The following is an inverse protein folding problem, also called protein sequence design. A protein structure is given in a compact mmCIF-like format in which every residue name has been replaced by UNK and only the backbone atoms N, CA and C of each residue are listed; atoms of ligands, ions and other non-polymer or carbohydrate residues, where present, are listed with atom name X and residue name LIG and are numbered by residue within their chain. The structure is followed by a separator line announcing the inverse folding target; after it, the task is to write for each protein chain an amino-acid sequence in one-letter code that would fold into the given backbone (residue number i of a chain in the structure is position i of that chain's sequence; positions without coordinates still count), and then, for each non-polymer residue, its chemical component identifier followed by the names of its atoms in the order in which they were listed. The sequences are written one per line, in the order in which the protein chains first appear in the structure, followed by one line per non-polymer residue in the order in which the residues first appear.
data_IF_519328405162
#
_entry.id   IF_519328405162
#
_cell.length_a   1.000
_cell.length_b   1.000
_cell.length_c   1.000
_cell.angle_alpha   90.00
_cell.angle_beta   90.00
_cell.angle_gamma   90.00
#
_symmetry.space_group_name_H-M   'P 1'
#
loop_
_entity.id
_entity.type
_entity.pdbx_description
1 polymer ?
#
# COMPACT_ATOMS: atom_id res chain seq x y z
N UNK A 1 -6.73 2.09 5.18
CA UNK A 1 -8.14 2.61 4.93
C UNK A 1 -8.50 2.15 3.70
N UNK A 2 -10.08 2.57 3.21
CA UNK A 2 -10.46 2.26 2.15
C UNK A 2 -9.79 2.28 0.87
N UNK A 3 -9.28 1.82 -0.16
CA UNK A 3 -8.74 2.16 -1.49
C UNK A 3 -9.28 3.14 -2.20
N UNK A 4 -10.56 3.46 -2.00
CA UNK A 4 -11.07 4.63 -2.74
C UNK A 4 -10.59 5.85 -2.16
N UNK A 5 -10.34 5.76 -1.17
CA UNK A 5 -9.94 7.25 -0.41
C UNK A 5 -8.68 7.61 -1.18
N UNK A 6 -7.77 6.68 -1.12
CA UNK A 6 -6.16 6.74 -1.22
C UNK A 6 -6.53 7.20 -2.63
N UNK A 7 -7.47 6.42 -3.78
CA UNK A 7 -8.15 6.75 -5.53
C UNK A 7 -8.03 8.13 -5.50
N UNK A 8 -9.29 8.38 -4.58
CA UNK A 8 -9.43 9.66 -4.80
C UNK A 8 -8.61 10.92 -4.33
N UNK A 9 -7.96 10.80 -3.18
CA UNK A 9 -6.64 11.73 -2.79
C UNK A 9 -5.81 11.67 -3.74
N UNK A 10 -5.20 10.95 -4.42
CA UNK A 10 -3.75 10.99 -4.99
C UNK A 10 -4.46 11.21 -6.35
N UNK A 11 -5.95 11.06 -7.04
CA UNK A 11 -6.47 11.66 -8.38
C UNK A 11 -6.49 13.56 -8.12
N UNK A 12 -7.18 13.61 -6.88
CA UNK A 12 -6.90 15.47 -6.21
C UNK A 12 -5.45 15.68 -6.39
N UNK A 13 -4.51 14.94 -5.98
CA UNK A 13 -3.52 15.82 -5.71
C UNK A 13 -2.43 15.83 -6.98
N UNK A 14 -2.77 14.70 -8.01
CA UNK A 14 -2.19 15.12 -9.44
C UNK A 14 -2.79 15.72 -9.99
N UNK A 15 -4.28 16.75 -9.92
CA UNK A 15 -4.76 17.44 -10.84
C UNK A 15 -4.28 18.80 -10.04
N UNK A 16 -4.06 18.98 -8.80
CA UNK A 16 -3.81 20.22 -8.04
C UNK A 16 -2.35 20.39 -8.40
N UNK A 17 -1.30 19.49 -8.39
CA UNK A 17 -0.12 19.44 -8.97
C UNK A 17 0.57 19.33 -10.70
N UNK A 18 -0.60 19.39 -10.78
CA UNK A 18 -0.54 18.74 -13.03
C UNK A 18 0.29 20.26 -13.40
N UNK A 19 -0.15 21.52 -12.81
CA UNK A 19 0.53 22.36 -12.91
C UNK A 19 2.01 22.55 -13.18
N UNK A 20 2.87 21.93 -12.34
CA UNK A 20 3.90 21.80 -11.66
C UNK A 20 4.84 20.35 -12.56
N UNK A 21 4.11 18.99 -12.71
CA UNK A 21 4.58 18.43 -13.62
C UNK A 21 4.16 17.70 -14.52
N UNK A 22 2.91 18.32 -15.09
CA UNK A 22 2.54 18.29 -16.18
C UNK A 22 2.05 16.58 -16.31
N UNK A 23 2.28 15.73 -17.54
CA UNK A 23 2.30 14.45 -17.54
C UNK A 23 2.92 13.72 -16.53
N UNK A 24 3.90 13.87 -15.81
CA UNK A 24 4.80 13.63 -14.44
C UNK A 24 3.25 13.03 -13.50
N UNK A 25 2.65 14.15 -13.38
CA UNK A 25 1.26 14.25 -12.52
C UNK A 25 0.57 12.72 -12.44
N UNK A 26 0.56 11.94 -13.74
CA UNK A 26 -0.18 10.58 -14.08
C UNK A 26 0.69 9.52 -13.23
N UNK A 27 1.84 9.98 -13.21
CA UNK A 27 2.92 9.30 -12.48
C UNK A 27 2.46 8.95 -10.98
N UNK A 28 1.86 10.39 -10.22
CA UNK A 28 1.58 10.23 -9.11
C UNK A 28 0.45 9.84 -8.79
N UNK A 29 -1.15 10.20 -9.55
CA UNK A 29 -1.87 9.48 -9.84
C UNK A 29 -1.69 8.11 -9.71
N UNK A 30 -0.91 7.42 -10.85
CA UNK A 30 -0.51 5.75 -10.29
C UNK A 30 0.19 5.20 -9.13
N UNK A 31 0.73 5.69 -8.84
CA UNK A 31 1.43 5.22 -7.22
C UNK A 31 0.25 4.98 -6.50
N UNK A 32 -0.42 5.70 -6.69
CA UNK A 32 -1.76 5.60 -5.11
C UNK A 32 -2.46 4.61 -5.44
N UNK A 33 -2.95 3.70 -6.88
CA UNK A 33 -3.16 2.59 -7.28
C UNK A 33 -2.26 1.39 -7.38
N UNK A 34 -0.77 2.02 -7.65
CA UNK A 34 -0.25 0.39 -7.88
C UNK A 34 0.17 0.15 -6.17
N UNK A 35 0.18 0.83 -5.33
CA UNK A 35 0.54 0.67 -4.31
C UNK A 35 -0.54 -0.60 -3.82
N UNK A 36 -1.65 0.45 -3.49
CA UNK A 36 -2.46 -0.60 -3.16
C UNK A 36 -2.98 -1.85 -3.71
N UNK A 37 -2.63 -2.06 -5.33
CA UNK A 37 -2.44 -3.03 -5.93
C UNK A 37 -1.46 -4.47 -5.25
N UNK A 38 -0.97 -4.08 -4.49
CA UNK A 38 -0.28 -5.56 -3.58
C UNK A 38 -1.19 -5.97 -2.67
N UNK A 39 -2.58 -5.28 -2.37
CA UNK A 39 -3.39 -6.04 -2.04
C UNK A 39 -4.04 -7.08 -2.68
N UNK A 40 -4.79 -6.72 -3.34
CA UNK A 40 -5.28 -7.60 -4.90
C UNK A 40 -4.18 -8.53 -5.07
N UNK A 41 -2.89 -8.51 -5.56
CA UNK A 41 -2.09 -9.29 -5.48
C UNK A 41 -1.48 -10.30 -4.75
N UNK A 42 -1.55 -10.29 -3.71
CA UNK A 42 -1.36 -10.81 -1.84
C UNK A 42 -2.50 -11.98 -2.25
N UNK A 43 -4.46 -11.61 -2.36
CA UNK A 43 -5.45 -11.85 -2.13
C UNK A 43 -4.77 -13.18 -3.25
N UNK A 44 -4.58 -12.61 -4.64
CA UNK A 44 -4.82 -13.60 -5.72
C UNK A 44 -3.67 -14.53 -5.10
N UNK A 45 -2.11 -14.47 -4.72
CA UNK A 45 -1.70 -15.54 -4.44
C UNK A 45 -1.75 -16.15 -3.11
N UNK A 46 -3.11 -15.78 -1.98
CA UNK A 46 -3.39 -16.78 -1.19
C UNK A 46 -4.44 -17.60 -1.23
N UNK A 47 -4.97 -16.64 -1.87
CA UNK A 47 -6.85 -17.30 -2.02
C UNK A 47 -7.03 -18.45 -3.45
N UNK A 48 -5.76 -18.10 -4.48
CA UNK A 48 -5.63 -18.59 -5.82
C UNK A 48 -6.75 -18.31 -6.51
N UNK A 49 -7.80 -16.93 -6.59
CA UNK A 49 -8.61 -16.48 -6.93
C UNK A 49 -8.52 -15.07 -7.75
N UNK A 50 -9.22 -14.87 -8.50
CA UNK A 50 -9.04 -13.46 -9.82
C UNK A 50 -9.86 -12.97 -9.74
N UNK A 51 -11.05 -13.36 -9.08
CA UNK A 51 -12.37 -12.53 -9.03
C UNK A 51 -12.17 -11.44 -8.26
N UNK A 52 -12.20 -10.41 -9.35
CA UNK A 52 -12.51 -8.95 -8.63
C UNK A 52 -13.25 -8.56 -7.48
N UNK A 53 -14.31 -8.99 -7.87
CA UNK A 53 -15.86 -9.01 -7.00
C UNK A 53 -16.07 -9.66 -5.82
N UNK A 54 -15.11 -11.01 -5.58
CA UNK A 54 -14.84 -11.77 -4.30
C UNK A 54 -13.35 -10.67 -3.73
N UNK A 55 -12.88 -10.96 -3.72
CA UNK A 55 -11.30 -9.77 -3.13
C UNK A 55 -12.32 -8.03 -2.91
N UNK A 56 -13.28 -7.36 -3.73
CA UNK A 56 -14.14 -6.48 -3.07
C UNK A 56 -14.59 -6.27 -1.64
N UNK A 57 -15.64 -7.64 -2.10
CA UNK A 57 -16.71 -8.47 -0.80
C UNK A 57 -15.63 -9.11 0.94
N UNK A 58 -14.74 -9.24 0.09
CA UNK A 58 -13.91 -9.79 1.38
C UNK A 58 -12.94 -8.84 1.77
N UNK A 59 -12.49 -7.41 0.47
CA UNK A 59 -11.76 -6.76 1.91
C UNK A 59 -12.63 -5.45 2.01
N UNK A 60 -13.75 -4.96 1.68
CA UNK A 60 -14.95 -4.33 2.28
C UNK A 60 -15.72 -4.48 3.37
N UNK A 61 -16.35 -5.63 3.17
CA UNK A 61 -17.16 -6.76 4.29
C UNK A 61 -16.60 -7.53 5.28
N UNK A 62 -15.79 -8.51 4.82
CA UNK A 62 -15.45 -9.30 5.80
C UNK A 62 -14.18 -9.10 6.73
N UNK A 63 -13.11 -8.49 5.82
CA UNK A 63 -12.09 -8.08 6.89
C UNK A 63 -12.25 -6.84 7.57
N UNK A 64 -13.41 -5.87 7.46
CA UNK A 64 -13.81 -4.85 8.35
C UNK A 64 -14.56 -5.41 9.86
N UNK A 65 -15.30 -6.65 9.63
CA UNK A 65 -16.21 -7.31 10.44
C UNK A 65 -15.12 -8.29 11.87
N UNK A 66 -14.36 -8.75 11.17
CA UNK A 66 -13.74 -9.77 11.86
C UNK A 66 -12.69 -8.88 12.90
N UNK A 67 -12.59 -7.61 12.49
CA UNK A 67 -11.16 -7.07 13.23
C UNK A 67 -9.93 -7.19 11.86
N UNK A 68 -9.17 -6.50 11.56
CA UNK A 68 -7.93 -6.48 11.11
C UNK A 68 -7.32 -7.65 11.78
N UNK A 69 -7.60 -8.88 12.34
CA UNK A 69 -6.30 -10.00 12.44
C UNK A 69 -5.19 -10.43 12.54
N UNK A 70 -4.40 -9.77 12.16
CA UNK A 70 -3.21 -9.53 11.74
C UNK A 70 -2.31 -11.03 12.48
N UNK A 71 -2.94 -11.86 12.63
CA UNK A 71 -1.99 -12.94 13.61
C UNK A 71 -1.53 -13.78 11.66
N UNK A 72 -1.69 -13.40 10.81
CA UNK A 72 -1.49 -13.80 9.50
C UNK A 72 0.03 -12.97 9.06
N UNK A 73 0.68 -13.04 8.82
CA UNK A 73 2.03 -12.63 8.54
C UNK A 73 1.90 -12.41 7.26
N UNK A 74 1.07 -11.35 6.62
CA UNK A 74 0.56 -10.84 5.27
C UNK A 74 1.85 -9.75 5.44
N UNK A 75 2.84 -10.47 3.68
CA UNK A 75 3.37 -8.83 2.92
C UNK A 75 3.13 -8.03 2.14
N UNK A 76 2.88 -6.91 2.39
CA UNK A 76 2.12 -5.80 1.12
C UNK A 76 3.54 -5.19 0.44
N UNK A 77 4.41 -5.86 -0.71
CA UNK A 77 5.92 -5.10 -0.22
C UNK A 77 5.96 -3.70 -0.63
N UNK A 78 4.90 -2.79 -1.26
CA UNK A 78 4.86 -1.39 -1.48
C UNK A 78 4.45 -0.62 -0.29
N UNK A 79 3.98 -1.56 0.61
CA UNK A 79 4.06 -1.08 2.56
C UNK A 79 5.05 -1.46 3.18
N UNK A 80 6.24 -1.74 2.75
CA UNK A 80 7.42 -1.97 3.30
C UNK A 80 8.64 -0.81 3.50
N UNK A 81 9.63 -0.88 4.28
CA UNK A 81 10.42 0.16 4.40
C UNK A 81 11.53 0.08 3.15
N UNK A 82 12.10 -1.29 2.82
CA UNK A 82 12.90 -1.79 1.57
C UNK A 82 12.06 -1.24 0.25
N UNK A 83 11.04 -1.42 0.12
CA UNK A 83 10.26 -0.99 -0.97
C UNK A 83 10.20 1.04 -1.07
N UNK A 84 10.19 1.48 0.18
CA UNK A 84 10.23 3.29 0.06
C UNK A 84 12.00 3.37 0.23
N UNK A 85 12.49 3.21 0.57
CA UNK A 85 14.50 3.03 0.47
C UNK A 85 14.84 3.02 -1.30
N UNK A 86 13.99 2.31 -1.81
CA UNK A 86 14.32 2.09 -2.97
C UNK A 86 13.21 2.98 -3.81
N UNK A 87 12.34 3.90 -3.43
CA UNK A 87 11.96 4.64 -4.27
C UNK A 87 12.73 6.00 -3.97
N UNK A 88 13.10 6.12 -2.88
CA UNK A 88 13.85 7.37 -2.46
C UNK A 88 14.95 6.97 -3.29
N UNK A 89 16.05 6.23 -3.48
CA UNK A 89 17.05 6.11 -3.96
C UNK A 89 16.77 6.17 -5.43
N UNK A 90 15.63 5.76 -5.95
CA UNK A 90 15.23 5.97 -7.89
C UNK A 90 15.22 7.17 -8.05
N UNK A 91 14.20 8.26 -7.06
CA UNK A 91 13.68 9.60 -6.97
C UNK A 91 15.34 10.39 -7.32
N UNK A 92 16.58 10.04 -6.70
CA UNK A 92 17.56 10.94 -7.17
C UNK A 92 18.40 10.49 -8.44
N UNK A 93 17.58 9.43 -9.40
CA UNK A 93 18.24 9.26 -11.09
C UNK A 93 17.24 9.45 -11.58
N UNK A 94 15.90 9.94 -11.28
CA UNK A 94 14.68 10.42 -12.39
C UNK A 94 13.76 10.48 -11.82
N UNK A 95 13.10 11.87 -12.96
CA UNK A 95 12.58 12.79 -12.36
C UNK A 95 10.74 11.95 -12.03
N UNK A 96 10.61 11.50 -13.33
CA UNK A 96 9.24 10.24 -12.51
C UNK A 96 9.58 9.67 -11.96
N UNK A 97 10.78 9.01 -10.72
CA UNK A 97 10.56 8.58 -9.70
C UNK A 97 10.35 9.53 -8.68
N UNK A 98 11.09 11.07 -9.16
CA UNK A 98 10.80 11.61 -7.72
C UNK A 98 8.93 12.31 -7.88
N UNK A 99 8.84 12.26 -8.98
CA UNK A 99 6.84 12.19 -8.60
C UNK A 99 6.31 11.27 -8.15
N UNK A 100 6.51 9.91 -8.70
CA UNK A 100 6.24 8.37 -8.20
C UNK A 100 6.19 8.63 -6.80
N UNK A 101 7.78 8.98 -5.68
CA UNK A 101 7.96 9.23 -4.68
C UNK A 101 6.85 10.04 -3.72
N UNK A 102 6.54 10.96 -4.35
CA UNK A 102 5.53 12.50 -3.63
C UNK A 102 4.08 11.56 -3.42
N UNK A 103 3.94 10.58 -4.53
CA UNK A 103 2.30 10.02 -4.94
C UNK A 103 2.38 8.57 -3.41
N UNK A 104 3.40 8.55 -3.65
CA UNK A 104 4.13 6.98 -2.48
C UNK A 104 4.02 7.77 -1.00
N UNK A 105 4.14 8.76 -0.70
CA UNK A 105 4.99 9.60 0.39
C UNK A 105 3.30 9.98 0.71
N UNK A 106 2.60 10.28 -0.03
CA UNK A 106 0.64 11.25 0.09
C UNK A 106 0.41 9.71 0.16
N UNK A 107 0.54 8.53 -0.25
CA UNK A 107 -0.35 7.51 0.33
C UNK A 107 0.19 7.15 1.82
N UNK A 108 0.97 6.73 1.75
CA UNK A 108 1.90 6.48 3.25
C UNK A 108 1.12 7.58 4.13
N UNK A 109 1.12 8.61 4.07
CA UNK A 109 0.62 9.65 4.92
C UNK A 109 -0.83 9.61 5.40
N UNK A 110 -1.74 9.06 4.03
CA UNK A 110 -2.74 8.66 4.55
C UNK A 110 -3.12 7.24 5.56
N UNK A 111 -2.37 5.84 5.28
CA UNK A 111 -2.20 4.88 6.21
C UNK A 111 -1.62 5.52 7.15
N UNK A 112 -0.72 6.65 7.44
CA UNK A 112 -0.63 6.83 9.09
C UNK A 112 -1.36 7.72 9.73
N UNK A 113 -2.93 8.43 8.97
CA UNK A 113 -3.44 9.07 9.35
C UNK A 113 -4.68 8.15 9.84
N UNK A 114 -4.85 7.29 9.04
CA UNK A 114 -6.29 6.29 9.48
C UNK A 114 -5.47 5.63 10.68
N UNK A 115 -4.38 4.81 10.72
CA UNK A 115 -4.00 4.35 11.54
C UNK A 115 -4.36 5.08 13.38
N UNK A 116 -3.58 6.32 12.86
CA UNK A 116 -3.62 6.90 13.78
C UNK A 116 -5.09 7.43 14.36
N UNK A 117 -6.41 7.27 13.88
CA UNK A 117 -7.58 7.30 13.99
C UNK A 117 -8.12 6.16 14.32
N UNK A 118 -8.14 4.80 14.29
CA UNK A 118 -8.45 3.38 14.37
C UNK A 118 -7.84 2.93 15.66
N UNK A 119 -8.75 2.88 16.79
CA UNK A 119 -8.09 2.58 18.04
C UNK A 119 -7.99 1.05 18.40
N UNK A 120 -8.25 -0.26 17.92
CA UNK A 120 -7.79 -1.31 17.81
C UNK A 120 -6.21 -1.27 16.73
N UNK A 121 -5.04 -1.26 17.33
CA UNK A 121 -3.85 -1.29 16.57
C UNK A 121 -3.58 -2.67 16.14
N UNK A 122 -3.45 -2.83 14.90
CA UNK A 122 -2.66 -3.56 14.56
C UNK A 122 -1.50 -3.82 13.45
N UNK A 123 -0.11 -3.53 13.74
CA UNK A 123 0.56 -3.15 12.42
C UNK A 123 1.10 -4.52 11.63
N UNK A 124 1.16 -3.65 10.30
CA UNK A 124 1.76 -4.50 9.22
C UNK A 124 2.97 -4.71 9.24
N UNK A 125 3.42 -5.81 8.45
CA UNK A 125 4.81 -6.13 8.43
C UNK A 125 5.61 -5.39 7.61
N UNK A 126 5.95 -3.92 8.14
CA UNK A 126 6.49 -3.03 7.84
C UNK A 126 7.82 -3.35 6.76
N UNK A 127 8.54 -4.56 6.91
CA UNK A 127 9.95 -4.91 6.57
C UNK A 127 9.95 -6.37 6.01
N UNK A 128 10.55 -6.34 4.80
CA UNK A 128 10.17 -7.96 4.16
C UNK A 128 11.25 -8.59 5.16
N UNK A 129 12.66 -7.96 5.52
CA UNK A 129 13.76 -8.84 6.30
C UNK A 129 12.86 -9.49 7.86
N UNK A 130 12.40 -8.27 8.74
CA UNK A 130 11.58 -8.98 9.57
C UNK A 130 10.44 -9.80 9.35
N UNK A 131 9.56 -9.91 8.24
CA UNK A 131 8.54 -10.42 7.81
C UNK A 131 9.54 -12.36 7.56
N UNK A 132 10.47 -11.60 7.15
CA UNK A 132 11.45 -13.42 6.33
C UNK A 132 11.68 -14.03 7.89
N UNK A 133 11.85 -13.15 8.81
CA UNK A 133 12.83 -13.77 10.39
C UNK A 133 11.58 -14.06 10.97
N UNK A 134 10.56 -13.99 10.83
CA UNK A 134 8.92 -14.15 12.20
C UNK A 134 8.90 -14.72 11.30
N UNK A 135 8.73 -15.30 10.38
CA UNK A 135 8.15 -16.25 9.55
C UNK A 135 9.01 -18.15 9.52
N UNK A 136 10.30 -17.33 9.91
CA UNK A 136 11.35 -18.48 9.69
C UNK A 136 11.37 -19.07 10.96
N UNK A 137 11.03 -18.38 12.19
CA UNK A 137 10.91 -19.25 12.97
C UNK A 137 9.65 -19.46 13.74
N UNK A 138 8.43 -19.13 12.98
CA UNK A 138 6.88 -19.78 13.67
C UNK A 138 7.06 -21.05 12.28
N UNK A 139 7.86 -21.42 11.62
CA UNK A 139 7.75 -22.92 10.49
C UNK A 139 8.85 -23.66 11.68
N UNK A 140 9.43 -23.30 12.32
CA UNK A 140 10.22 -24.17 13.28
C UNK A 140 10.01 -24.39 14.80
N UNK A 141 8.86 -24.28 14.87
CA UNK A 141 7.99 -24.04 16.64
C UNK A 141 6.73 -24.70 16.05
#
# INVERSE_FOLDING_TARGET
MRSSVHFIFTAVLAAALSPFFGWGALVMFLSGWLIDADHFLLWVVTRRNFNVGKFYRHHMVESQKTGYHTEDGNLHIAHTAEFLALAVIAAFFHPLALVFLIGLLAHYALDAIWLAAVPRRIILNHSIIWWIVVNKIRKRA
#
